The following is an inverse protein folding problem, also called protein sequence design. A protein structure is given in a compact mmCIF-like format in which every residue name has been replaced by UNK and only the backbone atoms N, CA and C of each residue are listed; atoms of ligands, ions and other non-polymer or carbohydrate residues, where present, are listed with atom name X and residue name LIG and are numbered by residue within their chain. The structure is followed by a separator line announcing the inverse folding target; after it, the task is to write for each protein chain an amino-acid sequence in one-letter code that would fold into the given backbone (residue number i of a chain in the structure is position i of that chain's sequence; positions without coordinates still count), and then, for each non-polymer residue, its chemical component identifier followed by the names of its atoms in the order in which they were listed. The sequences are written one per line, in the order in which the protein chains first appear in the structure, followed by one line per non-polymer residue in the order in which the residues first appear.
data_IF_326147901817
#
_entry.id   IF_326147901817
#
_cell.length_a   1.000
_cell.length_b   1.000
_cell.length_c   1.000
_cell.angle_alpha   90.00
_cell.angle_beta   90.00
_cell.angle_gamma   90.00
#
_symmetry.space_group_name_H-M   'P 1'
#
loop_
_entity.id
_entity.type
_entity.pdbx_description
1 polymer ?
#
# COMPACT_ATOMS: atom_id res chain seq x y z
N UNK A 1 7.83 -17.09 -14.44
CA UNK A 1 8.70 -16.79 -14.51
C UNK A 1 9.13 -15.82 -13.55
N UNK A 2 8.10 -15.09 -12.72
CA UNK A 2 8.27 -14.03 -11.77
C UNK A 2 8.91 -14.83 -10.02
N UNK A 3 8.73 -16.05 -10.07
CA UNK A 3 9.07 -16.83 -8.78
C UNK A 3 10.23 -17.31 -8.64
N UNK A 4 11.53 -16.89 -9.70
CA UNK A 4 12.81 -17.13 -9.37
C UNK A 4 13.20 -15.96 -8.82
N UNK A 5 12.82 -14.66 -9.26
CA UNK A 5 13.18 -13.54 -8.62
C UNK A 5 13.06 -13.53 -7.05
N UNK A 6 11.70 -13.21 -6.74
CA UNK A 6 11.06 -13.30 -5.20
C UNK A 6 12.26 -14.60 -4.14
N UNK A 7 12.55 -16.15 -5.16
CA UNK A 7 13.37 -17.08 -4.51
C UNK A 7 14.55 -16.25 -3.99
N UNK A 8 15.10 -15.76 -5.70
CA UNK A 8 16.40 -14.80 -4.64
C UNK A 8 16.34 -14.09 -3.66
N UNK A 9 15.51 -13.50 -3.91
CA UNK A 9 14.88 -12.10 -2.85
C UNK A 9 14.84 -12.50 -1.72
N UNK A 10 14.14 -14.04 -1.36
CA UNK A 10 13.88 -14.67 0.19
C UNK A 10 15.84 -15.18 0.40
N UNK A 11 16.14 -15.73 -0.11
CA UNK A 11 17.70 -16.23 -0.01
C UNK A 11 18.75 -15.33 0.59
N UNK A 12 18.60 -13.97 -0.26
CA UNK A 12 19.60 -12.63 0.34
C UNK A 12 18.98 -12.58 1.69
N UNK A 13 17.44 -12.44 1.77
CA UNK A 13 16.97 -12.03 3.31
C UNK A 13 17.20 -12.82 4.23
N UNK A 14 17.29 -14.51 4.06
CA UNK A 14 17.59 -15.38 5.21
C UNK A 14 19.07 -15.38 5.33
N UNK A 15 20.07 -15.03 3.93
CA UNK A 15 20.86 -14.97 4.61
C UNK A 15 21.44 -13.66 5.42
N UNK A 16 21.55 -12.72 5.16
CA UNK A 16 21.62 -11.20 5.40
C UNK A 16 21.02 -11.07 7.32
N UNK A 17 19.82 -11.77 7.44
CA UNK A 17 19.38 -11.84 9.15
C UNK A 17 19.22 -13.34 9.15
N UNK A 18 20.20 -14.16 8.97
CA UNK A 18 20.61 -15.48 9.55
C UNK A 18 19.02 -16.32 9.98
N UNK A 19 18.59 -15.99 9.16
CA UNK A 19 16.98 -16.94 9.07
C UNK A 19 16.79 -18.15 9.09
N UNK A 20 17.07 -18.98 9.84
CA UNK A 20 17.10 -20.22 9.78
C UNK A 20 15.47 -20.91 9.25
N UNK A 21 15.21 -22.41 9.17
CA UNK A 21 14.47 -22.83 8.19
C UNK A 21 12.92 -23.22 9.63
N UNK A 22 13.50 -23.46 10.47
CA UNK A 22 12.27 -23.33 12.11
C UNK A 22 11.56 -22.23 12.06
N UNK A 23 12.25 -21.19 11.73
CA UNK A 23 11.87 -19.90 12.17
C UNK A 23 10.98 -19.36 10.84
N UNK A 24 11.21 -20.00 9.43
CA UNK A 24 10.62 -19.72 8.41
C UNK A 24 8.95 -20.76 8.75
N UNK A 25 9.59 -21.87 8.76
CA UNK A 25 8.10 -22.56 8.99
C UNK A 25 6.79 -22.23 10.49
N UNK A 26 7.35 -21.88 11.15
CA UNK A 26 6.73 -20.87 12.38
C UNK A 26 6.46 -19.67 11.59
N UNK A 27 6.85 -18.55 10.77
CA UNK A 27 6.77 -17.59 10.09
C UNK A 27 5.70 -17.53 9.00
N UNK A 28 5.68 -18.63 8.61
CA UNK A 28 4.67 -19.58 7.28
C UNK A 28 3.22 -19.58 7.98
N UNK A 29 3.23 -20.19 8.89
CA UNK A 29 1.83 -20.54 9.81
C UNK A 29 1.11 -19.37 10.68
N UNK A 30 2.24 -18.20 11.03
CA UNK A 30 1.61 -16.99 11.87
C UNK A 30 1.49 -16.42 10.59
N UNK A 31 2.39 -15.60 9.44
CA UNK A 31 1.76 -15.34 8.30
C UNK A 31 0.11 -15.88 7.49
N UNK A 32 -0.27 -16.91 7.70
CA UNK A 32 -1.55 -17.91 7.06
C UNK A 32 -2.80 -17.22 8.36
N UNK A 33 -2.00 -17.14 9.44
CA UNK A 33 -3.09 -16.84 10.63
C UNK A 33 -3.50 -15.34 10.50
N UNK A 34 -2.73 -14.49 10.13
CA UNK A 34 -2.36 -13.24 10.47
C UNK A 34 -3.67 -12.33 9.43
N UNK A 35 -3.87 -12.97 7.77
CA UNK A 35 -4.43 -12.47 7.05
C UNK A 35 -5.27 -13.84 6.89
N UNK A 36 -5.82 -14.86 7.53
CA UNK A 36 -7.03 -15.36 7.62
C UNK A 36 -8.37 -14.60 7.51
N UNK A 37 -9.66 -14.46 6.47
CA UNK A 37 -10.57 -13.90 7.01
C UNK A 37 -10.76 -13.62 8.28
N UNK A 38 -11.47 -14.14 9.62
CA UNK A 38 -11.29 -13.85 10.67
C UNK A 38 -10.47 -12.68 11.41
N UNK A 39 -9.32 -12.88 11.01
CA UNK A 39 -8.71 -11.83 11.51
C UNK A 39 -8.38 -10.60 10.79
N UNK A 40 -8.60 -10.45 9.42
CA UNK A 40 -9.48 -9.55 8.63
C UNK A 40 -10.32 -8.58 8.95
N UNK A 41 -11.83 -9.63 9.20
CA UNK A 41 -12.96 -8.86 9.38
C UNK A 41 -12.58 -7.95 11.06
N UNK A 42 -11.94 -8.73 11.93
CA UNK A 42 -11.42 -8.24 13.03
C UNK A 42 -10.61 -6.69 13.04
N UNK A 43 -10.04 -6.35 12.04
CA UNK A 43 -9.07 -5.80 11.84
C UNK A 43 -7.53 -6.04 12.98
N UNK A 44 -7.45 -7.35 12.80
CA UNK A 44 -6.45 -7.72 14.02
C UNK A 44 -4.88 -8.51 13.50
N UNK A 45 -4.85 -7.92 12.01
CA UNK A 45 -3.80 -8.57 11.06
C UNK A 45 -2.52 -7.96 11.04
N UNK A 46 -2.03 -7.57 12.57
CA UNK A 46 -0.97 -7.11 12.79
C UNK A 46 0.26 -8.25 12.88
N UNK A 47 1.23 -8.43 11.79
CA UNK A 47 2.42 -8.85 12.27
C UNK A 47 3.62 -8.48 11.74
N UNK A 48 4.32 -8.32 13.05
CA UNK A 48 5.11 -7.96 13.32
C UNK A 48 6.34 -7.84 12.29
N UNK A 49 6.63 -7.25 11.00
CA UNK A 49 7.34 -7.60 9.36
C UNK A 49 8.87 -6.88 10.23
N UNK A 50 9.20 -6.37 11.06
CA UNK A 50 10.67 -6.21 11.69
C UNK A 50 11.49 -7.53 12.06
N UNK A 51 10.83 -8.52 12.22
CA UNK A 51 10.87 -9.62 11.95
C UNK A 51 10.95 -10.16 10.73
N UNK A 52 12.59 -11.06 10.51
CA UNK A 52 13.10 -11.02 9.17
C UNK A 52 12.43 -12.03 8.67
N UNK A 53 12.08 -13.62 9.53
CA UNK A 53 11.29 -14.90 9.09
C UNK A 53 10.05 -14.50 8.26
N UNK A 54 9.58 -13.62 9.00
CA UNK A 54 7.67 -12.90 8.77
C UNK A 54 7.62 -12.36 7.38
N UNK A 55 8.93 -11.69 6.99
CA UNK A 55 8.92 -10.92 5.86
C UNK A 55 9.53 -11.97 4.49
N UNK A 56 10.02 -12.77 5.03
CA UNK A 56 10.72 -14.07 4.26
C UNK A 56 9.64 -14.81 3.83
N UNK A 57 8.50 -15.58 4.91
CA UNK A 57 7.02 -15.89 4.75
C UNK A 57 6.45 -15.37 3.78
N UNK A 58 6.05 -14.00 4.22
CA UNK A 58 4.90 -12.81 3.26
C UNK A 58 5.47 -13.03 2.00
N UNK A 59 6.55 -12.75 1.65
CA UNK A 59 7.30 -12.43 0.29
C UNK A 59 6.98 -14.46 -0.83
N UNK A 60 7.14 -15.06 0.26
CA UNK A 60 7.09 -16.30 -0.29
C UNK A 60 5.78 -16.59 -1.03
N UNK A 61 4.73 -16.17 0.32
CA UNK A 61 3.48 -16.42 0.30
C UNK A 61 2.53 -15.83 -1.03
N UNK A 62 2.94 -14.44 -0.86
CA UNK A 62 1.95 -12.98 -1.15
C UNK A 62 2.90 -12.32 -2.39
N UNK A 63 4.01 -12.62 -3.01
CA UNK A 63 4.64 -11.19 -3.46
C UNK A 63 4.25 -11.67 -5.05
N UNK A 64 4.41 -12.93 -5.41
CA UNK A 64 4.05 -13.33 -6.83
C UNK A 64 3.17 -13.28 -7.14
N UNK A 65 1.52 -13.63 -6.30
CA UNK A 65 0.16 -12.94 -6.59
C UNK A 65 -0.20 -11.69 -6.80
N UNK A 66 0.51 -10.85 -5.56
CA UNK A 66 0.55 -9.56 -5.60
C UNK A 66 0.90 -8.55 -7.05
N UNK A 67 1.92 -8.99 -7.39
CA UNK A 67 2.81 -8.56 -8.46
C UNK A 67 1.82 -8.90 -9.64
N UNK A 68 1.24 -10.20 -9.82
CA UNK A 68 0.54 -10.66 -10.94
C UNK A 68 -0.68 -9.66 -11.24
N UNK A 69 -1.32 -9.36 -9.67
CA UNK A 69 -2.73 -8.85 -9.43
C UNK A 69 -2.30 -7.35 -10.26
N UNK A 70 -1.37 -6.41 -9.81
CA UNK A 70 -1.18 -5.36 -10.18
C UNK A 70 -0.91 -5.00 -11.89
N UNK A 71 -0.03 -6.28 -11.28
CA UNK A 71 0.38 -6.33 -13.51
C UNK A 71 -1.15 -6.04 -14.61
N UNK A 72 -1.61 -7.44 -13.84
CA UNK A 72 -2.96 -7.61 -14.99
C UNK A 72 -3.48 -6.62 -15.36
N UNK A 73 -3.74 -5.27 -13.59
CA UNK A 73 -4.92 -4.72 -13.49
C UNK A 73 -4.35 -3.10 -14.01
N UNK A 74 -3.35 -3.10 -13.95
CA UNK A 74 -3.03 -2.08 -14.16
C UNK A 74 -2.37 -2.19 -15.72
N UNK A 75 -2.73 -2.11 -16.38
CA UNK A 75 -2.27 -2.33 -17.91
C UNK A 75 -3.81 -2.86 -18.25
N UNK A 76 -4.76 -2.93 -17.80
CA UNK A 76 -6.12 -3.04 -18.19
C UNK A 76 -6.53 -1.48 -18.03
N UNK A 77 -5.93 -0.52 -17.12
CA UNK A 77 -6.16 0.69 -15.95
C UNK A 77 -5.44 1.57 -17.42
N UNK A 78 -3.97 1.20 -17.69
CA UNK A 78 -3.52 2.31 -18.38
C UNK A 78 -3.81 2.39 -19.77
N UNK A 79 -4.47 1.37 -20.28
CA UNK A 79 -5.09 1.19 -21.79
C UNK A 79 -6.36 2.30 -21.99
N UNK A 80 -7.48 2.79 -21.02
CA UNK A 80 -8.09 3.23 -20.66
C UNK A 80 -7.63 5.01 -21.42
N UNK A 81 -8.73 5.21 -22.06
CA UNK A 81 -7.98 6.76 -22.98
C UNK A 81 -8.23 7.49 -21.97
N UNK A 82 -8.87 7.50 -21.26
CA UNK A 82 -8.57 8.78 -20.24
C UNK A 82 -7.32 9.02 -19.25
N UNK A 83 -7.11 7.32 -19.16
CA UNK A 83 -5.74 7.84 -18.32
C UNK A 83 -4.60 7.42 -18.91
N UNK A 84 -4.79 7.29 -20.24
CA UNK A 84 -3.23 7.58 -21.28
C UNK A 84 -3.38 9.19 -21.21
N UNK A 85 -4.18 9.95 -21.35
CA UNK A 85 -4.18 11.49 -21.16
C UNK A 85 -3.56 12.02 -20.52
N UNK A 86 -4.11 11.31 -19.31
CA UNK A 86 -3.16 12.40 -18.02
C UNK A 86 -1.84 11.95 -17.96
N UNK A 87 -1.48 10.43 -18.33
CA UNK A 87 -0.56 9.84 -17.85
C UNK A 87 1.06 10.06 -18.85
N UNK A 88 0.49 9.89 -20.25
CA UNK A 88 1.99 10.26 -21.32
C UNK A 88 2.27 11.57 -21.72
N UNK A 89 1.57 12.66 -21.57
CA UNK A 89 2.24 14.15 -21.46
C UNK A 89 3.25 14.62 -20.21
N UNK A 90 3.24 13.39 -19.40
CA UNK A 90 4.27 13.67 -18.35
C UNK A 90 5.12 13.18 -18.30
N UNK A 91 6.66 13.97 -17.76
CA UNK A 91 7.51 13.54 -17.90
C UNK A 91 8.24 13.01 -17.13
N UNK A 92 7.83 13.53 -15.55
CA UNK A 92 8.14 13.17 -14.42
C UNK A 92 7.25 12.32 -13.74
N UNK A 93 7.22 11.08 -13.82
CA UNK A 93 5.93 10.33 -13.31
C UNK A 93 6.33 9.45 -11.40
N UNK A 94 5.87 9.89 -11.10
CA UNK A 94 5.31 9.65 -9.42
C UNK A 94 4.36 8.89 -9.16
N UNK A 95 5.16 7.63 -8.34
CA UNK A 95 3.98 6.58 -8.03
C UNK A 95 3.97 6.79 -6.50
N UNK A 96 3.09 6.59 -5.62
CA UNK A 96 2.68 6.21 -4.40
C UNK A 96 1.86 5.11 -4.15
N UNK A 97 2.54 3.92 -3.00
CA UNK A 97 1.73 2.37 -2.77
C UNK A 97 1.75 3.20 -1.42
N UNK A 98 0.06 2.76 -0.43
CA UNK A 98 -0.25 2.50 0.24
C UNK A 98 -0.55 1.14 0.69
N UNK A 99 0.02 1.41 1.88
CA UNK A 99 0.53 -0.39 2.45
C UNK A 99 1.04 -1.19 1.55
N UNK A 100 2.22 -0.76 0.94
CA UNK A 100 2.79 -1.39 -0.29
C UNK A 100 3.82 -2.60 0.08
N UNK A 101 3.97 -2.32 1.62
CA UNK A 101 4.93 -3.67 1.92
C UNK A 101 6.12 -3.74 1.34
N UNK A 102 7.15 -4.69 0.77
CA UNK A 102 8.34 -4.49 -0.01
C UNK A 102 8.41 -3.64 -1.12
N UNK A 103 7.02 -3.35 -1.82
CA UNK A 103 7.72 -2.88 -2.97
C UNK A 103 6.88 -3.85 -4.49
N UNK A 104 6.17 -4.90 -4.18
CA UNK A 104 5.46 -5.77 -5.33
C UNK A 104 4.63 -5.21 -5.80
N UNK A 105 4.37 -3.80 -5.51
CA UNK A 105 2.91 -3.00 -6.10
C UNK A 105 4.26 -2.41 -7.61
N UNK A 106 5.29 -2.41 -7.14
CA UNK A 106 6.00 -1.75 -7.81
C UNK A 106 6.74 -1.96 -9.12
N UNK A 107 6.77 -3.31 -8.60
CA UNK A 107 7.59 -4.51 -9.92
C UNK A 107 6.31 -4.49 -11.09
N UNK A 108 4.64 -5.20 -10.54
CA UNK A 108 3.55 -5.01 -11.16
C UNK A 108 3.34 -3.50 -11.82
N UNK A 109 3.35 -2.72 -11.46
CA UNK A 109 3.21 -1.35 -12.28
C UNK A 109 4.31 -0.88 -13.29
N UNK A 110 5.54 -1.30 -13.02
CA UNK A 110 6.93 -1.34 -14.32
C UNK A 110 5.91 -2.11 -15.00
N UNK A 111 6.23 -3.44 -14.81
CA UNK A 111 6.00 -4.78 -15.68
C UNK A 111 4.63 -3.98 -16.98
N UNK A 112 3.63 -3.14 -16.28
CA UNK A 112 2.48 -2.74 -16.79
C UNK A 112 2.96 -1.40 -17.66
N UNK A 113 3.49 -0.96 -17.58
CA UNK A 113 4.01 0.54 -17.77
C UNK A 113 5.39 0.07 -19.28
N UNK A 114 6.26 -1.32 -19.07
CA UNK A 114 7.50 -2.17 -19.55
C UNK A 114 6.75 -1.57 -21.00
N UNK A 115 5.66 -2.36 -21.17
CA UNK A 115 5.02 -3.02 -22.46
C UNK A 115 4.78 -1.57 -23.65
N UNK A 116 5.23 -0.45 -23.15
CA UNK A 116 4.52 1.02 -23.73
C UNK A 116 5.49 2.12 -23.93
N UNK A 117 6.31 1.92 -24.70
CA UNK A 117 7.69 2.94 -25.24
C UNK A 117 7.55 3.95 -24.60
N UNK A 118 6.22 4.59 -24.61
CA UNK A 118 5.89 6.13 -24.42
C UNK A 118 6.20 6.13 -22.65
N UNK A 119 6.57 5.15 -22.12
CA UNK A 119 6.39 5.68 -20.20
C UNK A 119 8.08 5.14 -20.01
N UNK A 120 8.68 4.92 -20.79
CA UNK A 120 10.24 4.50 -20.43
C UNK A 120 10.93 5.50 -19.88
N UNK A 121 11.78 5.58 -18.97
CA UNK A 121 12.36 6.70 -18.22
C UNK A 121 11.73 8.24 -17.79
N UNK A 122 10.35 7.44 -17.88
CA UNK A 122 9.17 8.50 -17.28
C UNK A 122 9.19 8.80 -15.94
N UNK A 123 9.44 7.89 -15.14
CA UNK A 123 8.87 7.09 -13.99
C UNK A 123 10.05 7.67 -12.98
N UNK A 124 10.30 9.17 -12.31
CA UNK A 124 11.19 9.56 -11.61
C UNK A 124 11.39 9.26 -9.89
N UNK A 125 10.03 8.88 -9.65
CA UNK A 125 10.03 8.27 -8.15
C UNK A 125 8.72 7.63 -7.68
N UNK A 126 9.67 6.82 -6.74
CA UNK A 126 8.39 5.85 -6.20
C UNK A 126 8.47 5.92 -4.90
N UNK A 127 7.38 5.83 -3.96
CA UNK A 127 7.05 5.59 -2.69
C UNK A 127 6.44 4.49 -2.19
N UNK A 128 6.88 3.92 -1.50
CA UNK A 128 6.08 3.15 -0.60
C UNK A 128 5.82 3.58 1.20
N UNK A 129 4.71 3.47 1.58
CA UNK A 129 4.07 4.21 2.33
C UNK A 129 3.71 2.88 3.53
N UNK A 130 4.61 2.56 4.55
CA UNK A 130 3.86 1.20 5.20
C UNK A 130 4.39 1.34 6.98
N UNK A 131 3.20 0.94 7.05
CA UNK A 131 3.57 1.02 8.65
C UNK A 131 4.84 0.80 9.31
N UNK A 132 5.43 -0.66 8.66
CA UNK A 132 6.14 -1.47 9.22
C UNK A 132 7.32 -1.18 8.29
N UNK A 133 8.27 -0.25 9.44
CA UNK A 133 9.94 -0.25 8.55
C UNK A 133 10.21 -1.36 8.15
N UNK A 134 10.24 -2.63 9.05
CA UNK A 134 11.57 -3.58 8.63
C UNK A 134 11.60 -4.20 7.05
N UNK A 135 10.49 -3.73 5.90
CA UNK A 135 10.50 -3.91 4.70
C UNK A 135 11.89 -3.60 3.59
N UNK A 136 12.16 -2.20 4.38
CA UNK A 136 13.14 -1.39 4.22
C UNK A 136 14.54 -2.52 3.28
N UNK A 137 14.84 -3.22 3.82
CA UNK A 137 15.88 -4.20 3.08
C UNK A 137 15.27 -4.90 2.26
N UNK A 138 14.38 -5.70 1.73
CA UNK A 138 13.55 -6.35 0.86
C UNK A 138 13.12 -5.42 -0.52
N UNK A 139 12.53 -3.94 0.10
CA UNK A 139 12.42 -2.59 -0.62
C UNK A 139 13.86 -2.38 -1.23
N UNK A 140 14.81 -2.13 -0.70
CA UNK A 140 16.42 -1.77 -1.41
C UNK A 140 16.72 -2.74 -2.16
N UNK A 141 16.46 -4.38 -1.73
CA UNK A 141 17.12 -5.63 -3.39
C UNK A 141 16.22 -5.40 -4.37
N UNK A 142 14.65 -4.67 -4.06
CA UNK A 142 13.52 -4.70 -5.03
C UNK A 142 14.20 -4.12 -6.07
N UNK A 143 14.36 -2.67 -5.63
CA UNK A 143 14.72 -1.67 -6.19
C UNK A 143 16.14 -1.72 -6.96
N UNK A 144 16.97 -2.25 -6.55
CA UNK A 144 18.55 -2.61 -6.77
C UNK A 144 18.36 -3.83 -7.97
N UNK A 145 17.43 -4.54 -8.05
CA UNK A 145 17.04 -5.69 -9.47
C UNK A 145 16.81 -4.98 -10.07
N UNK A 146 15.41 -3.93 -9.79
CA UNK A 146 14.90 -2.91 -11.34
C UNK A 146 16.02 -2.03 -11.85
N UNK A 147 16.88 -1.22 -11.33
CA UNK A 147 17.81 -0.84 -11.84
C UNK A 147 19.12 -1.55 -12.44
N UNK A 148 19.48 -2.70 -12.06
CA UNK A 148 20.07 -3.64 -12.22
C UNK A 148 19.79 -4.03 -13.81
N UNK A 149 18.18 -4.01 -14.18
CA UNK A 149 17.78 -5.17 -15.30
C UNK A 149 17.25 -6.35 -14.99
N UNK A 150 17.59 -6.95 -13.91
CA UNK A 150 17.13 -8.15 -13.34
C UNK A 150 15.70 -8.66 -13.21
N UNK A 151 15.15 -7.86 -13.37
CA UNK A 151 13.48 -7.98 -13.18
C UNK A 151 13.01 -8.65 -14.36
N UNK A 152 12.61 -9.37 -14.51
CA UNK A 152 12.07 -9.65 -15.87
C UNK A 152 10.81 -8.90 -16.28
N UNK A 153 10.97 -8.72 -17.84
CA UNK A 153 9.72 -8.24 -18.56
C UNK A 153 10.04 -6.41 -18.23
N UNK A 154 10.85 -6.01 -17.77
CA UNK A 154 10.72 -4.66 -17.06
C UNK A 154 12.35 -4.49 -17.82
N UNK A 155 12.66 -3.70 -19.02
CA UNK A 155 13.91 -3.75 -19.77
C UNK A 155 14.76 -2.62 -18.33
N UNK A 156 16.15 -3.43 -18.87
CA UNK A 156 17.17 -2.65 -18.17
C UNK A 156 17.37 -0.68 -18.26
N UNK A 157 16.90 -0.41 -19.19
CA UNK A 157 16.49 0.95 -19.48
C UNK A 157 15.67 1.77 -19.38
N UNK A 158 14.49 0.98 -18.10
CA UNK A 158 13.61 1.51 -18.24
C UNK A 158 13.14 2.56 -17.37
N UNK A 159 13.93 2.81 -16.45
CA UNK A 159 14.24 3.90 -15.57
C UNK A 159 15.99 4.69 -16.15
N UNK A 160 15.43 5.99 -15.48
CA UNK A 160 17.09 6.42 -15.72
C UNK A 160 17.50 6.38 -14.12
N UNK A 161 18.53 5.67 -13.88
CA UNK A 161 19.19 5.81 -12.61
C UNK A 161 19.60 7.00 -12.38
N UNK A 162 20.10 8.11 -13.06
CA UNK A 162 20.42 9.40 -12.45
C UNK A 162 19.56 10.39 -11.73
N UNK A 163 18.34 9.98 -12.39
CA UNK A 163 17.48 10.90 -11.67
C UNK A 163 15.98 10.09 -11.30
N UNK A 164 16.15 8.45 -11.09
CA UNK A 164 15.00 8.05 -10.27
C UNK A 164 15.82 7.57 -8.33
N UNK A 165 14.29 8.17 -7.58
CA UNK A 165 14.09 8.02 -6.57
C UNK A 165 13.31 6.60 -6.25
N UNK A 166 14.09 6.21 -5.59
CA UNK A 166 13.07 5.05 -4.36
C UNK A 166 12.98 5.39 -2.88
N UNK A 167 11.74 5.73 -2.46
CA UNK A 167 11.63 5.16 -0.83
C UNK A 167 11.02 4.26 -0.27
N UNK A 168 11.28 4.39 1.33
CA UNK A 168 10.18 4.02 2.02
C UNK A 168 10.35 4.12 3.24
N UNK A 169 8.86 5.07 3.74
CA UNK A 169 8.56 5.19 4.52
C UNK A 169 7.79 4.89 5.63
N UNK A 170 7.95 4.62 6.81
CA UNK A 170 7.29 4.25 7.67
C UNK A 170 6.03 4.72 8.41
N UNK A 171 5.16 4.61 8.33
CA UNK A 171 3.90 5.84 8.75
C UNK A 171 3.07 4.82 9.30
N UNK A 172 1.73 5.12 10.22
CA UNK A 172 0.75 5.36 10.40
C UNK A 172 -0.38 5.67 9.37
N UNK A 173 -1.01 5.14 8.92
CA UNK A 173 -1.73 5.48 7.45
C UNK A 173 -3.01 6.05 8.18
N UNK A 174 -3.44 5.27 9.50
CA UNK A 174 -4.53 5.56 9.90
C UNK A 174 -4.50 7.09 10.70
N UNK A 175 -3.60 7.13 11.82
CA UNK A 175 -3.08 8.29 12.52
C UNK A 175 -3.31 9.61 11.40
N UNK A 176 -2.51 10.95 12.21
CA UNK A 176 -2.11 11.79 11.56
C UNK A 176 -0.76 11.78 10.91
N UNK A 177 -1.38 12.55 9.43
CA UNK A 177 -0.21 12.08 8.61
C UNK A 177 0.95 13.48 8.62
N UNK A 178 2.46 12.61 9.12
CA UNK A 178 3.21 14.20 8.72
C UNK A 178 3.29 14.84 7.66
N UNK A 179 3.76 16.14 7.37
CA UNK A 179 3.73 16.55 6.12
C UNK A 179 4.41 16.44 5.19
N UNK A 180 5.93 15.67 5.21
CA UNK A 180 6.28 14.84 3.84
C UNK A 180 5.75 13.47 3.65
N UNK A 181 4.64 13.40 4.09
CA UNK A 181 3.96 12.08 3.95
C UNK A 181 3.05 12.52 3.01
N UNK A 182 2.40 14.04 3.68
CA UNK A 182 1.00 14.61 2.71
C UNK A 182 1.75 14.86 1.49
N UNK A 183 2.66 15.55 1.24
CA UNK A 183 3.82 16.09 0.64
C UNK A 183 3.85 14.92 -0.91
N UNK A 184 3.91 13.56 -0.60
CA UNK A 184 4.35 12.52 -1.40
C UNK A 184 3.08 12.17 -1.43
N UNK A 185 1.68 11.90 -0.95
CA UNK A 185 0.55 11.78 -1.07
C UNK A 185 0.03 12.75 -2.39
N UNK A 186 0.08 14.38 -2.21
CA UNK A 186 -0.70 15.02 -2.85
C UNK A 186 0.23 15.39 -4.26
N UNK A 187 1.66 14.88 -4.64
CA UNK A 187 2.69 15.05 -5.50
C UNK A 187 1.92 13.39 -6.51
N UNK A 188 1.65 12.62 -6.23
CA UNK A 188 1.54 11.22 -6.97
C UNK A 188 0.76 11.42 -8.31
N UNK A 189 1.02 10.88 -9.41
CA UNK A 189 0.72 11.25 -10.30
C UNK A 189 0.06 9.39 -10.75
N UNK A 190 0.34 8.25 -10.15
CA UNK A 190 -0.23 7.56 -9.70
C UNK A 190 -0.53 6.92 -8.41
N UNK A 191 -1.18 6.25 -7.95
CA UNK A 191 -1.42 5.84 -6.47
C UNK A 191 -2.01 4.68 -6.40
N UNK A 192 -1.53 3.66 -5.80
CA UNK A 192 -1.51 2.26 -5.60
C UNK A 192 -2.28 2.00 -4.00
N UNK A 193 -3.05 1.26 -3.62
CA UNK A 193 -3.50 0.59 -2.80
C UNK A 193 -3.73 -1.18 -2.79
N UNK A 194 -3.43 -2.12 -2.59
CA UNK A 194 -3.26 -3.63 -3.13
C UNK A 194 -3.39 -4.00 -1.41
N UNK A 195 -4.00 -4.87 -1.34
CA UNK A 195 -4.68 -4.89 -0.15
C UNK A 195 -4.82 -4.91 0.95
N UNK A 196 -4.84 -3.31 1.31
CA UNK A 196 -5.06 -2.17 2.44
C UNK A 196 -5.71 -1.92 2.85
N UNK A 197 -6.54 -1.56 2.11
CA UNK A 197 -8.51 -1.47 2.95
C UNK A 197 -8.82 -2.73 3.51
N UNK A 198 -8.88 -3.42 2.78
CA UNK A 198 -8.90 -4.78 3.97
C UNK A 198 -8.46 -5.20 5.50
N UNK A 199 -7.01 -5.00 5.60
CA UNK A 199 -6.27 -5.18 6.28
C UNK A 199 -6.30 -3.90 7.68
N UNK A 200 -6.95 -2.22 7.27
CA UNK A 200 -7.24 -1.98 8.15
C UNK A 200 -9.26 -1.44 8.42
N UNK A 201 -9.71 -1.71 7.70
CA UNK A 201 -11.00 -1.55 7.33
C UNK A 201 -11.95 -2.29 8.88
N UNK A 202 -11.52 -3.12 9.44
CA UNK A 202 -11.24 -3.42 10.95
C UNK A 202 -11.32 -2.57 11.93
N UNK A 203 -11.19 -1.41 11.81
CA UNK A 203 -10.61 -0.61 12.96
C UNK A 203 -11.53 0.55 12.88
N UNK A 204 -12.16 1.34 13.47
CA UNK A 204 -13.25 2.19 13.54
C UNK A 204 -12.69 3.45 13.15
N UNK A 205 -11.50 3.92 12.89
CA UNK A 205 -10.82 4.84 12.50
C UNK A 205 -10.47 5.27 11.44
N UNK A 206 -10.91 3.61 10.52
CA UNK A 206 -9.92 3.25 8.69
C UNK A 206 -11.00 4.14 7.83
N UNK A 207 -12.51 4.18 8.38
CA UNK A 207 -13.28 4.91 6.85
C UNK A 207 -12.64 6.90 7.12
N UNK A 208 -12.63 7.07 8.02
CA UNK A 208 -12.51 8.69 8.27
C UNK A 208 -10.40 8.80 7.49
N UNK A 209 -9.81 7.69 7.88
CA UNK A 209 -8.17 7.98 7.78
C UNK A 209 -8.47 7.93 6.33
N UNK A 210 -9.27 6.99 5.45
CA UNK A 210 -9.10 6.36 3.84
C UNK A 210 -9.79 7.96 3.11
N UNK A 211 -10.96 8.81 3.64
CA UNK A 211 -11.12 9.48 3.75
C UNK A 211 -9.99 10.78 3.67
N UNK A 212 -9.52 11.13 4.98
CA UNK A 212 -8.73 12.08 4.93
C UNK A 212 -7.42 12.05 3.43
N UNK A 213 -6.86 10.80 3.80
CA UNK A 213 -5.86 10.54 2.76
C UNK A 213 -6.68 10.78 1.06
N UNK A 214 -7.51 10.60 0.94
CA UNK A 214 -8.26 10.28 -0.48
C UNK A 214 -8.23 11.76 -1.02
N UNK A 215 -8.76 12.89 0.13
CA UNK A 215 -9.03 14.27 0.18
C UNK A 215 -7.54 15.53 -0.49
N UNK A 216 -6.11 14.10 0.19
CA UNK A 216 -4.76 14.84 -0.50
C UNK A 216 -4.15 14.50 -1.85
N UNK A 217 -5.47 13.45 -2.32
CA UNK A 217 -4.72 13.50 -3.54
C UNK A 217 -5.33 14.40 -4.61
N UNK A 218 -3.57 14.37 -5.60
CA UNK A 218 -3.52 15.18 -7.03
C UNK A 218 -4.88 15.17 -7.74
N UNK A 219 -5.27 16.62 -8.53
CA UNK A 219 -6.18 16.65 -9.54
C UNK A 219 -5.22 15.51 -10.85
N UNK A 220 -6.31 15.03 -11.26
CA UNK A 220 -5.38 13.76 -12.26
C UNK A 220 -4.97 12.95 -12.08
N UNK A 221 -4.22 12.58 -10.79
CA UNK A 221 -4.05 11.28 -10.25
C UNK A 221 -4.64 10.15 -10.87
N UNK A 222 -3.98 9.05 -10.81
CA UNK A 222 -4.87 7.64 -11.35
C UNK A 222 -4.31 6.83 -10.38
N UNK A 223 -5.66 6.14 -9.64
CA UNK A 223 -5.49 5.11 -8.55
C UNK A 223 -5.81 3.82 -8.93
N UNK A 224 -5.24 2.78 -8.50
CA UNK A 224 -5.69 1.47 -8.98
C UNK A 224 -6.06 1.22 -7.41
N UNK A 225 -7.22 0.56 -6.83
CA UNK A 225 -7.33 -0.26 -5.88
C UNK A 225 -7.02 -1.91 -6.46
N UNK A 226 -7.19 -2.33 -5.59
CA UNK A 226 -7.30 -4.25 -5.54
C UNK A 226 -7.16 -4.47 -4.33
N UNK A 227 -8.23 -5.07 -3.70
CA UNK A 227 -8.98 -5.80 -2.40
C UNK A 227 -9.23 -7.10 -2.43
N UNK A 228 -9.24 -7.75 -1.34
CA UNK A 228 -10.71 -8.92 -0.97
C UNK A 228 -11.60 -8.81 -1.54
N UNK A 229 -12.53 -9.45 -2.17
CA UNK A 229 -13.73 -9.12 -2.70
C UNK A 229 -14.89 -9.61 -1.39
N UNK A 230 -14.20 -9.65 -0.69
CA UNK A 230 -15.04 -10.60 0.67
C UNK A 230 -15.21 -8.71 1.52
N UNK A 231 -16.15 -8.98 1.98
CA UNK A 231 -16.78 -8.13 3.02
C UNK A 231 -17.73 -6.74 2.32
N UNK A 232 -17.77 -5.92 3.54
CA UNK A 232 -18.22 -4.66 3.08
C UNK A 232 -16.53 -3.74 2.63
N UNK A 233 -15.96 -4.21 2.06
CA UNK A 233 -14.45 -3.69 1.61
C UNK A 233 -14.97 -2.61 -0.01
N UNK A 234 -15.94 -3.20 -0.56
CA UNK A 234 -16.32 -2.66 -2.10
C UNK A 234 -17.07 -1.74 -1.72
N UNK A 235 -18.28 -1.77 -0.54
CA UNK A 235 -18.99 -0.65 -0.46
C UNK A 235 -18.54 0.13 -0.02
N UNK A 236 -17.60 0.25 0.92
CA UNK A 236 -16.95 1.61 2.00
C UNK A 236 -16.14 2.35 0.96
N UNK A 237 -15.16 1.52 -0.02
CA UNK A 237 -14.49 2.56 -0.87
C UNK A 237 -15.35 2.94 -2.00
N UNK A 238 -16.51 2.07 -2.44
CA UNK A 238 -17.55 2.97 -3.35
C UNK A 238 -18.11 3.71 -2.35
N UNK A 239 -18.23 4.10 -0.96
CA UNK A 239 -18.85 5.50 -0.45
C UNK A 239 -17.55 6.21 -0.17
N UNK A 240 -16.53 5.73 0.40
CA UNK A 240 -15.35 6.67 0.35
C UNK A 240 -15.27 7.38 -0.82
N UNK A 241 -14.83 6.43 -2.04
CA UNK A 241 -14.88 7.38 -3.30
C UNK A 241 -15.88 8.18 -3.74
N UNK A 242 -17.03 8.21 -3.31
CA UNK A 242 -17.83 9.12 -3.94
C UNK A 242 -17.83 10.69 -3.12
N UNK A 243 -17.21 10.68 -1.88
CA UNK A 243 -17.12 11.71 -0.83
C UNK A 243 -15.50 12.64 -1.02
N UNK A 244 -14.76 12.01 -2.25
CA UNK A 244 -13.79 12.50 -2.89
C UNK A 244 -13.38 12.06 -3.91
N UNK A 245 -14.22 13.06 -4.90
CA UNK A 245 -14.71 12.99 -6.26
C UNK A 245 -13.56 12.36 -6.73
N UNK A 246 -13.41 10.61 -6.81
CA UNK A 246 -12.40 9.74 -7.55
C UNK A 246 -14.08 9.56 -8.67
N UNK A 247 -13.62 9.49 -9.93
CA UNK A 247 -14.43 8.95 -10.81
C UNK A 247 -13.74 7.66 -11.41
N UNK A 248 -14.77 6.45 -11.55
CA UNK A 248 -14.55 5.51 -11.71
C UNK A 248 -14.15 5.18 -13.31
N UNK A 249 -13.29 4.80 -13.56
CA UNK A 249 -12.39 4.64 -15.11
C UNK A 249 -12.26 2.70 -15.40
N UNK A 250 -12.22 2.31 -14.26
CA UNK A 250 -12.01 0.97 -14.34
C UNK A 250 -12.92 0.63 -13.41
N UNK A 251 -13.89 -0.64 -13.98
CA UNK A 251 -14.80 -1.47 -12.92
C UNK A 251 -15.93 -0.86 -12.14
N UNK A 252 -16.77 -1.33 -10.80
CA UNK A 252 -16.06 -2.50 -10.24
C UNK A 252 -16.03 -3.74 -11.07
N UNK A 253 -14.93 -4.28 -10.65
CA UNK A 253 -14.39 -5.84 -11.14
C UNK A 253 -14.43 -6.87 -10.27
N UNK A 254 -15.03 -7.86 -10.00
CA UNK A 254 -14.62 -9.13 -9.31
C UNK A 254 -14.44 -9.85 -9.99
N UNK A 255 -13.38 -10.75 -9.63
CA UNK A 255 -12.63 -12.02 -10.66
C UNK A 255 -11.71 -12.47 -9.33
N UNK A 256 -11.46 -13.84 -10.11
CA UNK A 256 -10.89 -15.10 -9.75
C UNK A 256 -9.61 -14.58 -10.17
N UNK A 257 -8.58 -14.05 -9.94
CA UNK A 257 -6.99 -14.16 -10.49
C UNK A 257 -6.06 -15.39 -9.86
N UNK A 258 -5.87 -15.90 -11.06
CA UNK A 258 -5.03 -17.27 -10.73
C UNK A 258 -3.78 -16.92 -11.29
N UNK A 259 -2.45 -17.27 -10.54
CA UNK A 259 -0.98 -17.11 -10.59
C UNK A 259 -0.64 -17.93 -11.85
N UNK A 260 -0.16 -17.65 -13.02
CA UNK A 260 0.41 -18.93 -14.13
C UNK A 260 1.30 -19.06 -13.53
N UNK A 261 0.99 -20.65 -13.04
CA UNK A 261 2.04 -21.65 -12.45
C UNK A 261 2.70 -21.98 -13.21
N UNK A 262 4.32 -21.90 -12.66
CA UNK A 262 5.45 -22.40 -13.16
C UNK A 262 5.29 -24.37 -12.10
N UNK A 263 5.74 -25.33 -12.54
CA UNK A 263 5.98 -26.94 -12.44
C UNK A 263 6.70 -27.00 -10.51
N UNK A 264 6.26 -25.58 -9.73
CA UNK A 264 7.12 -25.49 -8.74
C UNK A 264 5.91 -25.22 -7.31
N UNK A 265 4.74 -25.46 -7.97
CA UNK A 265 4.10 -25.67 -6.45
C UNK A 265 4.27 -26.94 -5.48
N UNK A 266 5.70 -26.28 -5.23
CA UNK A 266 6.86 -27.13 -4.16
C UNK A 266 6.25 -26.62 -2.41
N UNK A 267 5.77 -26.78 -1.33
CA UNK A 267 5.36 -26.73 -0.34
C UNK A 267 6.96 -26.31 0.19
N UNK A 268 6.95 -25.14 0.57
CA UNK A 268 8.64 -24.65 1.11
C UNK A 268 8.02 -24.37 2.24
N UNK A 269 8.76 -24.36 3.64
CA UNK A 269 8.65 -24.29 5.18
C UNK A 269 6.91 -24.49 5.38
N UNK A 270 6.58 -25.72 5.44
CA UNK A 270 5.37 -26.30 5.34
C UNK A 270 4.08 -25.29 4.96
N UNK A 271 3.99 -24.30 4.01
CA UNK A 271 2.98 -23.49 3.43
C UNK A 271 3.50 -23.37 1.91
N UNK A 272 1.98 -23.38 1.23
CA UNK A 272 1.78 -23.17 -0.36
C UNK A 272 1.99 -21.52 -0.60
N UNK A 273 2.55 -21.37 -1.70
CA UNK A 273 2.72 -19.96 -1.97
C UNK A 273 1.35 -19.67 -2.31
N UNK A 274 0.73 -18.86 -2.39
CA UNK A 274 -0.63 -18.40 -2.81
C UNK A 274 -0.73 -18.19 -4.63
N UNK A 275 -1.30 -18.97 -5.16
CA UNK A 275 -1.60 -19.61 -6.64
C UNK A 275 -2.83 -18.71 -6.80
N UNK A 276 -4.11 -18.51 -6.01
CA UNK A 276 -5.32 -17.68 -6.58
C UNK A 276 -5.60 -16.78 -5.79
N UNK A 277 -6.34 -15.66 -5.76
CA UNK A 277 -7.26 -14.44 -5.09
C UNK A 277 -8.36 -14.18 -6.19
N UNK A 278 -9.41 -14.16 -4.99
CA UNK A 278 -10.51 -13.27 -5.30
C UNK A 278 -10.69 -11.86 -4.88
N UNK A 279 -10.29 -11.46 -6.03
CA UNK A 279 -10.08 -9.35 -5.89
C UNK A 279 -11.55 -8.85 -6.29
N UNK A 280 -11.41 -7.75 -5.44
CA UNK A 280 -12.57 -6.51 -6.43
C UNK A 280 -11.35 -5.87 -6.33
N UNK A 281 -11.12 -4.60 -7.63
CA UNK A 281 -10.47 -4.49 -8.17
C UNK A 281 -11.15 -2.78 -9.27
N UNK A 282 -10.95 -1.68 -8.94
CA UNK A 282 -11.62 -0.51 -9.03
C UNK A 282 -10.13 0.59 -9.62
N UNK A 283 -10.28 0.92 -10.43
CA UNK A 283 -9.57 2.29 -11.47
C UNK A 283 -10.16 3.17 -11.54
N UNK A 284 -9.50 4.30 -10.51
CA UNK A 284 -10.08 5.86 -11.03
C UNK A 284 -9.08 6.68 -11.44
N UNK A 285 -9.51 7.87 -11.26
CA UNK A 285 -9.13 9.33 -11.52
C UNK A 285 -9.74 10.29 -10.72
N UNK A 286 -8.89 11.09 -10.00
CA UNK A 286 -9.53 11.75 -9.12
C UNK A 286 -9.41 13.04 -10.50
N UNK A 287 -11.06 13.64 -9.91
CA UNK A 287 -11.47 14.93 -10.75
C UNK A 287 -11.89 15.87 -9.51
N UNK A 288 -11.96 17.18 -10.59
CA UNK A 288 -12.61 18.00 -9.91
C UNK A 288 -13.85 18.40 -10.27
N UNK A 289 -14.62 17.92 -8.97
CA UNK A 289 -16.33 18.07 -9.06
C UNK A 289 -16.57 19.50 -8.30
N UNK A 290 -17.18 20.13 -9.61
CA UNK A 290 -17.64 21.32 -9.08
C UNK A 290 -18.45 21.02 -8.07
N UNK A 291 -18.40 21.28 -6.65
CA UNK A 291 -19.32 20.83 -5.62
C UNK A 291 -20.59 22.11 -6.54
N UNK A 292 -21.63 21.56 -6.77
CA UNK A 292 -23.36 21.65 -6.94
C UNK A 292 -23.35 21.94 -5.61
N UNK A 293 -23.96 22.86 -4.67
CA UNK A 293 -24.23 22.92 -3.15
C UNK A 293 -24.98 22.15 -3.34
N UNK A 294 -24.70 21.15 -1.97
CA UNK A 294 -25.73 19.62 -1.85
C UNK A 294 -26.59 20.40 -0.99
N UNK A 295 -28.03 20.88 -1.05
CA UNK A 295 -28.70 20.72 0.16
C UNK A 295 -28.83 19.80 1.18
N UNK A 296 -28.46 20.20 2.77
CA UNK A 296 -27.83 19.10 3.22
C UNK A 296 -29.44 19.17 4.35
N UNK A 297 -29.61 18.10 3.69
CA UNK A 297 -31.08 17.46 4.52
C UNK A 297 -30.27 15.69 4.77
N UNK A 298 -30.26 15.57 5.94
CA UNK A 298 -30.50 14.63 7.14
C UNK A 298 -29.45 13.38 6.17
N UNK A 299 -28.16 12.93 6.83
CA UNK A 299 -27.41 11.69 6.80
C UNK A 299 -28.38 10.60 7.48
N UNK A 300 -28.98 9.12 6.91
CA UNK A 300 -29.56 9.09 7.96
C UNK A 300 -28.18 7.83 9.02
N UNK A 301 -28.95 7.74 9.85
CA UNK A 301 -28.17 7.16 10.94
C UNK A 301 -27.87 5.85 11.60
N UNK A 302 -28.45 4.87 10.13
CA UNK A 302 -28.76 3.67 10.41
C UNK A 302 -27.53 2.90 8.58
N UNK A 303 -26.39 2.91 9.30
CA UNK A 303 -25.12 2.62 8.76
C UNK A 303 -24.69 1.57 9.37
N UNK A 304 -24.98 0.14 9.57
CA UNK A 304 -24.02 -1.26 10.17
C UNK A 304 -25.09 -2.24 10.66
N UNK A 305 -26.37 -2.38 10.44
CA UNK A 305 -26.36 -3.91 9.83
C UNK A 305 -25.61 -5.07 8.84
N UNK A 306 -24.68 -5.77 10.02
CA UNK A 306 -24.25 -6.73 9.37
C UNK A 306 -24.39 -8.01 8.73
N UNK A 307 -25.23 -8.49 8.05
CA UNK A 307 -25.77 -9.14 7.37
C UNK A 307 -24.69 -10.48 7.49
N UNK A 308 -24.97 -11.08 8.54
CA UNK A 308 -24.56 -12.31 8.95
C UNK A 308 -24.51 -13.77 7.80
N UNK A 309 -24.94 -13.66 6.51
CA UNK A 309 -24.26 -14.73 6.09
C UNK A 309 -22.97 -15.39 5.68
N UNK A 310 -22.62 -16.86 5.98
CA UNK A 310 -21.87 -17.03 6.73
C UNK A 310 -20.92 -18.14 5.23
N UNK A 311 -21.93 -17.72 4.09
CA UNK A 311 -21.50 -18.41 3.10
C UNK A 311 -19.68 -18.35 2.38
N UNK A 312 -18.16 -18.45 3.73
CA UNK A 312 -17.41 -17.57 3.35
C UNK A 312 -16.49 -19.28 3.32
N UNK A 313 -16.53 -19.75 1.92
CA UNK A 313 -15.10 -21.25 1.66
C UNK A 313 -14.56 -20.35 0.09
N UNK A 314 -13.57 -19.71 0.88
CA UNK A 314 -12.03 -19.10 -0.18
C UNK A 314 -10.89 -19.94 0.00
N UNK A 315 -10.72 -21.70 0.70
CA UNK A 315 -9.90 -22.47 -0.05
C UNK A 315 -10.60 -23.73 0.14
N UNK A 316 -10.58 -24.29 -0.99
CA UNK A 316 -10.61 -25.76 -1.24
C UNK A 316 -9.61 -26.54 -0.75
N UNK A 317 -8.67 -26.43 0.37
CA UNK A 317 -7.66 -27.00 1.11
C UNK A 317 -8.63 -27.83 2.45
N UNK A 318 -9.69 -27.79 2.69
CA UNK A 318 -10.40 -29.20 2.97
C UNK A 318 -10.60 -30.16 2.17
N UNK A 319 -9.44 -30.94 2.19
CA UNK A 319 -9.18 -32.50 2.29
C UNK A 319 -8.17 -32.62 2.80
N UNK A 320 -7.78 -32.72 3.72
CA UNK A 320 -6.91 -32.86 4.66
C UNK A 320 -7.49 -33.78 6.61
N UNK A 321 -8.29 -34.96 6.18
CA UNK A 321 -8.44 -35.37 6.91
C UNK A 321 -6.62 -35.81 8.18
N UNK A 322 -6.48 -34.92 8.75
CA UNK A 322 -5.58 -35.82 9.56
C UNK A 322 -5.91 -36.80 10.67
N UNK A 323 -5.18 -37.91 10.51
CA UNK A 323 -5.14 -39.42 11.28
C UNK A 323 -4.95 -38.86 12.35
N UNK A 324 -6.09 -38.98 13.24
CA UNK A 324 -6.82 -39.05 14.67
C UNK A 324 -6.31 -40.56 14.74
N UNK A 325 -4.82 -41.35 14.83
CA UNK A 325 -4.86 -42.45 15.00
C UNK A 325 -3.42 -42.94 15.23
N UNK A 326 -2.64 -42.11 15.78
CA UNK A 326 -1.75 -42.93 16.82
C UNK A 326 -1.72 -43.90 17.57
N UNK A 327 -1.89 -45.47 16.70
CA UNK A 327 -2.61 -46.85 17.36
C UNK A 327 -1.13 -47.41 18.13
N UNK A 328 -0.56 -47.63 19.29
CA UNK A 328 0.51 -47.74 20.02
C UNK A 328 1.69 -48.77 18.97
N UNK A 329 2.74 -48.96 19.26
CA UNK A 329 3.83 -49.60 18.49
C UNK A 329 3.76 -50.68 19.58
N UNK A 330 3.64 -51.64 18.88
CA UNK A 330 3.86 -53.14 20.35
C UNK A 330 5.48 -53.26 20.00
N UNK A 331 6.01 -53.45 21.15
CA UNK A 331 7.14 -53.49 21.33
C UNK A 331 8.06 -54.68 20.78
N UNK A 332 9.01 -54.51 20.48
CA UNK A 332 9.78 -55.36 19.68
C UNK A 332 11.18 -56.48 20.82
N UNK A 333 10.73 -57.62 20.75
CA UNK A 333 11.35 -58.57 21.28
C UNK A 333 12.51 -58.57 20.97
N UNK A 334 13.65 -58.18 21.99
CA UNK A 334 14.88 -58.17 22.09
C UNK A 334 15.72 -58.79 22.61
N UNK A 335 16.48 -60.52 22.79
CA UNK A 335 16.81 -61.09 23.29
C UNK A 335 18.50 -60.36 23.53
N UNK A 336 19.11 -59.73 24.69
CA UNK A 336 20.06 -60.48 24.98
C UNK A 336 20.19 -60.14 27.11
N UNK A 337 20.59 -60.98 27.31
CA UNK A 337 21.00 -61.23 28.77
C UNK A 337 22.19 -60.27 28.97
N UNK A 338 22.60 -60.48 30.63
CA UNK A 338 23.03 -59.20 31.17
C UNK A 338 24.52 -59.21 31.54
N UNK A 339 25.11 -57.90 31.97
CA UNK A 339 25.83 -57.64 32.93
C UNK A 339 26.01 -55.91 33.64
N UNK A 340 25.68 -56.32 34.80
CA UNK A 340 26.38 -55.40 35.66
C UNK A 340 25.45 -54.00 36.15
N UNK A 341 25.76 -53.60 37.43
CA UNK A 341 25.06 -52.54 38.30
C UNK A 341 25.74 -51.31 38.50
N UNK A 342 25.37 -50.57 38.89
CA UNK A 342 25.70 -49.47 40.28
C UNK A 342 24.87 -48.25 39.86
N UNK A 343 24.19 -48.11 41.06
CA UNK A 343 24.18 -46.55 41.54
C UNK A 343 23.48 -45.36 41.18
N UNK A 344 22.05 -44.90 41.41
CA UNK A 344 21.73 -44.48 42.80
C UNK A 344 22.09 -43.09 43.11
N UNK A 345 21.43 -41.77 42.45
CA UNK A 345 21.10 -41.26 43.82
C UNK A 345 19.91 -40.01 43.27
N UNK A 346 19.08 -39.35 44.39
CA UNK A 346 17.84 -38.75 44.18
C UNK A 346 17.86 -36.92 43.90
N UNK A 347 16.86 -36.77 43.47
CA UNK A 347 17.00 -34.75 43.48
C UNK A 347 15.83 -34.40 42.88
N UNK A 348 14.61 -34.08 44.00
CA UNK A 348 13.61 -33.62 43.58
C UNK A 348 13.71 -32.22 43.06
N UNK A 349 12.31 -31.87 42.42
CA UNK A 349 11.68 -30.43 42.80
C UNK A 349 12.31 -29.13 42.25
N UNK A 350 11.73 -28.55 41.74
CA UNK A 350 11.30 -27.29 41.74
C UNK A 350 10.41 -26.29 40.45
N UNK A 351 9.21 -26.58 40.15
CA UNK A 351 8.52 -25.50 39.51
C UNK A 351 8.76 -23.78 39.84
N UNK A 352 9.50 -22.81 39.17
CA UNK A 352 8.89 -21.61 39.00
C UNK A 352 8.01 -20.96 37.91
N UNK A 353 6.91 -20.62 38.13
CA UNK A 353 6.16 -20.18 37.11
C UNK A 353 6.93 -18.26 37.18
N UNK A 354 7.33 -18.25 35.96
CA UNK A 354 7.54 -16.78 35.87
C UNK A 354 6.09 -15.72 34.77
N UNK A 355 5.58 -14.98 35.19
CA UNK A 355 4.63 -14.22 34.37
C UNK A 355 5.51 -13.38 33.94
N UNK A 356 5.31 -12.82 32.04
CA UNK A 356 5.74 -11.89 31.37
C UNK A 356 4.86 -10.50 31.28
N UNK A 357 5.66 -9.56 32.66
CA UNK A 357 5.63 -8.36 32.82
C UNK A 357 6.20 -7.34 31.42
N UNK A 358 6.09 -6.55 30.91
CA UNK A 358 6.17 -5.52 30.08
C UNK A 358 6.02 -5.77 28.58
N UNK A 359 5.40 -5.37 28.12
CA UNK A 359 5.10 -4.54 26.63
C UNK A 359 6.31 -3.19 27.01
N UNK A 360 7.47 -3.28 25.58
CA UNK A 360 8.34 -2.34 25.41
C UNK A 360 7.43 -0.99 24.76
N UNK A 361 7.71 0.20 25.79
CA UNK A 361 7.64 1.03 25.41
C UNK A 361 8.54 1.83 24.33
N UNK A 362 7.75 2.17 22.67
CA UNK A 362 8.69 2.44 21.90
C UNK A 362 9.06 4.03 22.15
N UNK A 363 10.60 4.23 21.62
CA UNK A 363 10.54 5.64 21.90
C UNK A 363 10.36 6.44 20.46
N UNK A 364 9.69 7.94 19.97
CA UNK A 364 9.62 8.23 19.28
C UNK A 364 10.48 8.58 18.05
N UNK A 365 10.17 7.99 16.63
CA UNK A 365 11.04 8.17 16.01
C UNK A 365 12.38 9.26 15.39
N UNK A 366 13.35 9.08 15.59
CA UNK A 366 14.23 10.50 15.40
C UNK A 366 14.29 10.39 13.96
N UNK A 367 14.10 11.29 13.67
CA UNK A 367 14.56 12.03 11.70
C UNK A 367 15.92 11.97 11.80
N UNK A 368 16.10 10.81 11.43
CA UNK A 368 18.13 10.79 11.11
C UNK A 368 18.18 12.02 9.69
N UNK A 369 18.17 13.28 9.81
CA UNK A 369 19.14 13.48 9.55
C UNK A 369 20.09 13.95 9.41
N UNK A 370 20.71 13.60 8.20
CA UNK A 370 22.41 13.81 7.75
C UNK A 370 22.58 15.41 7.27
N UNK A 371 23.16 15.91 8.52
CA UNK A 371 24.07 17.56 8.42
C UNK A 371 25.07 17.52 8.13
N UNK A 372 24.95 18.87 6.87
CA UNK A 372 26.28 19.41 6.63
C UNK A 372 26.04 20.72 8.15
N UNK A 373 27.68 21.08 8.82
CA UNK A 373 27.55 21.97 9.32
C UNK A 373 27.68 23.18 9.27
N UNK A 374 27.11 24.23 10.38
CA UNK A 374 28.02 25.34 10.89
C UNK A 374 26.77 26.16 11.83
N UNK A 375 27.79 26.58 13.15
CA UNK A 375 27.25 27.24 13.93
C UNK A 375 26.14 27.76 15.07
N UNK A 376 26.22 27.61 16.12
CA UNK A 376 25.86 27.92 16.98
C UNK A 376 25.27 29.01 17.44
N UNK A 377 24.72 29.42 18.73
CA UNK A 377 24.59 30.09 19.28
C UNK A 377 23.26 29.91 20.85
N UNK A 378 23.96 30.34 22.12
CA UNK A 378 23.38 29.79 23.41
C UNK A 378 21.83 30.65 23.50
N UNK A 379 21.09 29.73 24.48
CA UNK A 379 19.73 29.67 25.15
C UNK A 379 19.54 30.95 26.67
N UNK A 380 19.11 31.84 26.12
CA UNK A 380 18.42 32.59 27.35
C UNK A 380 16.78 32.38 27.47
N UNK A 381 15.91 32.16 28.63
CA UNK A 381 14.93 32.01 28.76
C UNK A 381 14.00 33.08 29.03
N UNK A 382 12.95 33.22 27.77
CA UNK A 382 11.91 34.12 28.07
C UNK A 382 10.71 33.91 27.25
N UNK A 383 9.60 33.00 28.14
CA UNK A 383 8.47 32.80 27.16
C UNK A 383 8.12 34.11 26.18
N UNK A 384 7.58 33.20 24.67
CA UNK A 384 7.17 34.50 23.67
C UNK A 384 5.92 33.74 23.85
N UNK A 385 4.66 34.37 24.30
CA UNK A 385 3.24 34.64 23.66
C UNK A 385 3.51 34.98 21.88
N UNK A 386 2.79 34.50 21.24
CA UNK A 386 2.33 34.68 19.81
C UNK A 386 3.52 34.83 18.51
N UNK A 387 3.65 33.03 18.20
CA UNK A 387 4.06 32.58 16.74
C UNK A 387 2.93 32.05 16.23
N UNK A 388 1.77 31.79 16.47
CA UNK A 388 0.98 31.76 15.81
C UNK A 388 -0.24 32.58 15.24
N UNK A 389 -0.69 33.54 15.96
CA UNK A 389 -1.32 34.57 15.50
C UNK A 389 -0.49 35.37 14.07
N UNK A 390 0.75 35.58 14.10
CA UNK A 390 1.48 35.93 13.03
C UNK A 390 1.57 35.17 12.18
N UNK A 391 1.69 33.91 11.87
CA UNK A 391 1.81 33.09 10.86
C UNK A 391 0.35 32.78 10.35
N UNK A 392 -0.51 32.99 10.76
CA UNK A 392 -2.46 33.24 10.46
C UNK A 392 -2.51 34.47 9.96
N UNK A 393 -1.91 35.68 9.97
CA UNK A 393 -1.91 36.61 9.84
C UNK A 393 -1.15 37.35 8.48
N UNK A 394 -0.02 36.29 8.26
CA UNK A 394 0.78 35.90 6.93
C UNK A 394 -0.11 35.25 5.61
N UNK A 395 -0.36 34.01 6.52
CA UNK A 395 -1.62 33.81 5.62
C UNK A 395 -2.71 34.23 4.89
N UNK A 396 -3.30 34.92 5.67
CA UNK A 396 -4.47 36.22 5.09
C UNK A 396 -4.12 36.85 4.76
N UNK A 397 -3.30 37.81 4.61
CA UNK A 397 -3.05 38.59 3.66
C UNK A 397 -2.13 37.94 2.35
N UNK A 398 -1.67 36.64 2.65
CA UNK A 398 -1.21 35.97 1.16
C UNK A 398 -2.38 35.63 0.40
N UNK A 399 -3.94 35.26 1.13
CA UNK A 399 -5.08 34.66 0.55
C UNK A 399 -5.52 36.00 -0.24
N UNK A 400 -5.82 37.58 0.77
CA UNK A 400 -6.26 38.51 -0.25
C UNK A 400 -5.34 39.08 -0.98
N UNK A 401 -4.32 38.89 -1.11
CA UNK A 401 -3.44 39.40 -2.04
C UNK A 401 -3.71 38.14 -3.76
N UNK A 402 -4.30 37.41 -3.20
CA UNK A 402 -4.73 36.21 -4.10
C UNK A 402 -5.87 36.70 -5.05
N UNK A 403 -6.48 36.96 -3.85
CA UNK A 403 -8.47 37.41 -4.50
C UNK A 403 -8.60 38.59 -5.39
N UNK A 404 -7.41 39.65 -4.51
CA UNK A 404 -7.02 40.65 -5.25
C UNK A 404 -6.70 40.44 -6.91
N UNK A 405 -6.00 40.36 -7.08
CA UNK A 405 -5.09 39.39 -8.39
C UNK A 405 -6.37 38.97 -9.16
N UNK A 406 -7.18 37.36 -8.84
CA UNK A 406 -7.88 37.46 -9.12
C UNK A 406 -9.59 38.08 -10.31
N UNK A 407 -9.89 39.19 -8.86
CA UNK A 407 -10.46 40.44 -9.69
C UNK A 407 -10.29 41.10 -10.38
N UNK A 408 -8.76 41.48 -10.49
CA UNK A 408 -8.51 41.82 -11.83
C UNK A 408 -8.56 41.51 -12.89
N UNK A 409 -8.53 39.90 -12.84
CA UNK A 409 -8.48 39.11 -14.04
C UNK A 409 -9.86 39.27 -14.74
N UNK A 410 -10.71 39.10 -13.23
CA UNK A 410 -12.46 38.97 -13.80
C UNK A 410 -12.86 40.25 -14.18
N UNK A 411 -12.11 41.35 -13.90
CA UNK A 411 -12.83 42.69 -14.89
C UNK A 411 -12.10 43.22 -16.20
N UNK A 412 -10.82 42.49 -16.28
CA UNK A 412 -10.14 42.67 -17.86
C UNK A 412 -10.89 41.18 -18.89
N UNK A 413 -11.72 40.37 -18.46
CA UNK A 413 -12.63 39.33 -18.98
C UNK A 413 -13.85 40.11 -19.62
N UNK A 414 -14.36 40.56 -18.42
CA UNK A 414 -15.69 42.04 -18.52
C UNK A 414 -15.38 42.53 -19.53
N UNK A 415 -14.50 43.43 -19.38
CA UNK A 415 -14.10 44.41 -20.60
C UNK A 415 -13.78 43.49 -21.59
N UNK A 416 -13.30 42.51 -22.22
CA UNK A 416 -13.57 41.72 -23.40
C UNK A 416 -14.53 41.28 -23.79
N UNK A 417 -15.76 40.40 -22.77
CA UNK A 417 -17.10 40.76 -23.39
C UNK A 417 -17.22 42.00 -23.93
N UNK A 418 -17.51 43.01 -22.99
CA UNK A 418 -17.87 44.30 -23.49
C UNK A 418 -17.52 44.54 -25.19
N UNK A 419 -16.67 44.55 -25.21
CA UNK A 419 -15.67 44.93 -26.43
C UNK A 419 -16.37 44.20 -27.65
N UNK A 420 -16.44 43.01 -27.40
CA UNK A 420 -16.93 41.75 -28.39
C UNK A 420 -18.64 42.37 -28.43
N UNK A 421 -19.24 42.53 -27.88
CA UNK A 421 -20.92 42.68 -27.66
C UNK A 421 -20.60 44.62 -28.77
N UNK A 422 -19.71 45.40 -28.71
CA UNK A 422 -20.06 46.29 -29.50
C UNK A 422 -20.04 46.21 -31.15
N UNK A 423 -18.69 45.23 -30.93
CA UNK A 423 -18.30 45.11 -32.55
C UNK A 423 -19.11 43.78 -33.29
N UNK A 424 -20.46 43.54 -32.55
CA UNK A 424 -20.98 42.94 -33.59
C UNK A 424 -22.19 43.69 -33.88
N UNK A 425 -22.07 44.84 -33.62
CA UNK A 425 -23.49 45.37 -34.00
C UNK A 425 -23.27 46.78 -35.71
N UNK A 426 -21.47 46.07 -36.32
CA UNK A 426 -21.20 46.96 -37.34
C UNK A 426 -21.98 46.35 -38.87
N UNK A 427 -22.04 45.31 -38.89
CA UNK A 427 -22.01 44.34 -40.12
C UNK A 427 -23.05 44.42 -40.81
N UNK A 428 -24.44 45.46 -40.89
CA UNK A 428 -25.88 45.08 -41.61
C UNK A 428 -26.20 46.08 -42.14
N UNK A 429 -25.32 46.89 -42.71
CA UNK A 429 -25.65 47.67 -43.69
C UNK A 429 -24.83 47.69 -45.10
N UNK A 430 -24.69 46.74 -45.57
CA UNK A 430 -24.11 46.60 -47.17
C UNK A 430 -25.17 46.70 -48.37
N UNK A 431 -26.26 47.61 -48.74
CA UNK A 431 -26.81 47.20 -49.91
C UNK A 431 -26.20 47.45 -50.98
N UNK A 432 -26.25 46.38 -51.43
CA UNK A 432 -25.45 46.54 -53.24
C UNK A 432 -26.58 46.77 -54.10
N UNK A 433 -26.84 47.59 -54.95
CA UNK A 433 -27.55 47.57 -56.22
C UNK A 433 -26.55 47.87 -57.56
#
# INVERSE_FOLDING_TARGET
MSTKFYVSLIANERETFNVNEAALKKAAIDVARSYNQKALKKGSTYLDYNNAANRCAYIYKYADVHTGLVTKYFRKLIKKKKVKKLLEPKKNLKICCLGGGPGTDIIGIFRALAIFPAFHQKVSEVTVLDICGGWRNSFKQIISSIKEGKVKDIPENFIDEKTFVARLTSVDLLGPLPQGVVNVISNADIICMVKFVSAVLGKPESVSALQAIGQKFKLGSVILFIDNFQGNVCKSVEDISSQIDLEIVLGPLHETYVCQKGKSNKEVYDCLPQSAARVSVVGYVKIFTQLNPISVNSLPDNILEVDNDDDWNTESDEDENFPSSLHPIKPIKSNVGPKDQLSLLLGKDNKSVVKPKNLPHFPRAEIMQINCEHSGTVCNESEPKTDRDEILQNELELLVASLQKLLTVLEKLLEIKNLEKNTSCCCCCGNYR
#
